data_IF_699591336582
#
_entry.id   IF_699591336582
#
_cell.length_a   1.000
_cell.length_b   1.000
_cell.length_c   1.000
_cell.angle_alpha   90.00
_cell.angle_beta   90.00
_cell.angle_gamma   90.00
#
_symmetry.space_group_name_H-M   'P 1'
#
loop_
_entity.id
_entity.type
_entity.pdbx_description
1 polymer ?
#
# COMPACT_ATOMS: atom_id res chain seq x y z
N UNK A 1 20.49 26.84 -12.87
CA UNK A 1 19.90 25.52 -11.95
C UNK A 1 21.03 24.67 -12.20
N UNK A 2 22.07 24.84 -12.73
CA UNK A 2 23.32 23.47 -12.95
C UNK A 2 24.33 23.70 -11.28
N UNK A 3 24.28 25.02 -10.89
CA UNK A 3 25.14 25.70 -9.76
C UNK A 3 24.57 25.52 -8.48
N UNK A 4 23.22 25.07 -8.60
CA UNK A 4 22.94 24.73 -7.47
C UNK A 4 21.89 23.41 -6.98
N UNK A 5 22.33 22.40 -8.20
CA UNK A 5 22.51 20.82 -8.12
C UNK A 5 23.96 20.63 -6.87
N UNK A 6 23.75 19.88 -6.35
CA UNK A 6 24.81 19.44 -5.16
C UNK A 6 25.43 18.41 -6.19
N UNK A 7 26.94 17.85 -5.70
CA UNK A 7 27.82 16.90 -7.02
C UNK A 7 27.36 15.92 -6.98
N UNK A 8 26.28 15.16 -6.31
CA UNK A 8 25.45 14.08 -6.27
C UNK A 8 24.39 13.97 -7.43
N UNK A 9 23.99 14.77 -8.11
CA UNK A 9 22.46 15.03 -8.86
C UNK A 9 23.32 15.44 -10.16
N UNK A 10 23.03 14.13 -11.57
CA UNK A 10 22.99 14.75 -12.64
C UNK A 10 21.65 15.58 -13.49
N UNK A 11 20.88 15.58 -12.73
CA UNK A 11 19.59 16.09 -13.17
C UNK A 11 19.02 16.14 -12.34
N UNK A 12 18.14 17.21 -11.68
CA UNK A 12 17.48 17.67 -10.74
C UNK A 12 15.65 16.90 -10.68
N UNK A 13 15.57 16.43 -9.55
CA UNK A 13 14.49 15.45 -9.58
C UNK A 13 13.19 16.11 -9.43
N UNK A 14 12.10 15.86 -10.17
CA UNK A 14 10.40 16.82 -10.43
C UNK A 14 10.18 16.36 -8.61
N UNK A 15 10.07 17.57 -8.27
CA UNK A 15 9.18 17.64 -6.96
C UNK A 15 7.68 15.97 -7.02
N UNK A 16 7.30 15.65 -6.01
CA UNK A 16 6.13 14.37 -6.22
C UNK A 16 4.98 15.15 -6.97
N UNK A 17 4.53 16.51 -6.79
CA UNK A 17 3.71 17.10 -7.71
C UNK A 17 3.56 16.96 -9.26
N UNK A 18 4.91 17.97 -9.44
CA UNK A 18 5.42 17.79 -10.47
C UNK A 18 5.63 16.74 -11.55
N UNK A 19 5.81 15.88 -10.51
CA UNK A 19 6.18 14.02 -11.35
C UNK A 19 4.50 13.92 -11.66
N UNK A 20 3.56 14.09 -10.84
CA UNK A 20 2.02 13.49 -11.10
C UNK A 20 1.49 14.39 -12.18
N UNK A 21 1.85 15.84 -12.05
CA UNK A 21 0.63 16.45 -12.90
C UNK A 21 1.67 17.12 -14.46
N UNK A 22 2.98 16.96 -14.54
CA UNK A 22 3.50 17.48 -15.51
C UNK A 22 3.15 16.58 -16.92
N UNK A 23 3.05 16.95 -17.93
CA UNK A 23 3.00 16.23 -19.18
C UNK A 23 3.96 15.45 -19.58
N UNK A 24 5.55 15.88 -19.09
CA UNK A 24 6.88 15.52 -18.99
C UNK A 24 6.86 13.88 -18.35
N UNK A 25 6.22 13.98 -17.42
CA UNK A 25 6.27 12.82 -16.47
C UNK A 25 5.03 12.48 -16.35
N UNK A 26 3.98 11.92 -15.89
CA UNK A 26 3.21 11.02 -15.41
C UNK A 26 1.14 11.82 -15.95
N UNK A 27 1.69 13.37 -15.74
CA UNK A 27 0.39 13.80 -16.32
C UNK A 27 -0.77 13.24 -17.20
N UNK A 28 -0.17 13.21 -18.94
CA UNK A 28 -1.21 12.74 -19.36
C UNK A 28 -1.41 11.03 -19.43
N UNK A 29 -0.32 10.16 -18.44
CA UNK A 29 -0.80 8.93 -18.08
C UNK A 29 -2.02 8.30 -16.58
N UNK A 30 -2.01 9.84 -16.08
CA UNK A 30 -3.07 9.56 -15.22
C UNK A 30 -4.25 10.35 -15.52
N UNK A 31 -5.33 10.53 -15.72
CA UNK A 31 -6.45 10.40 -15.23
C UNK A 31 -6.80 11.14 -14.19
N UNK A 32 -6.47 12.80 -14.68
CA UNK A 32 -6.95 13.17 -13.15
C UNK A 32 -8.28 14.11 -12.78
N UNK A 33 -9.45 13.48 -13.89
CA UNK A 33 -10.62 13.75 -13.76
C UNK A 33 -10.99 12.23 -12.62
N UNK A 34 -10.66 11.22 -12.61
CA UNK A 34 -11.01 10.28 -12.09
C UNK A 34 -10.66 9.80 -10.82
N UNK A 35 -9.33 10.10 -10.45
CA UNK A 35 -8.41 9.98 -9.39
C UNK A 35 -7.54 11.11 -8.57
N UNK A 36 -8.46 12.20 -8.54
CA UNK A 36 -7.94 13.08 -7.68
C UNK A 36 -7.51 12.74 -6.24
N UNK A 37 -8.03 12.07 -5.22
CA UNK A 37 -8.24 11.66 -3.96
C UNK A 37 -7.34 11.09 -3.98
N UNK A 38 -7.12 10.20 -4.70
CA UNK A 38 -6.18 8.88 -4.72
C UNK A 38 -4.82 9.69 -5.05
N UNK A 39 -4.63 10.52 -6.09
CA UNK A 39 -3.42 11.20 -6.42
C UNK A 39 -2.85 11.82 -4.44
N UNK A 40 -3.88 12.71 -4.06
CA UNK A 40 -3.42 13.56 -2.88
C UNK A 40 -2.78 12.64 -1.56
N UNK A 41 -3.40 11.18 -1.74
CA UNK A 41 -2.88 10.56 -0.81
C UNK A 41 -1.44 9.63 -0.73
N UNK A 42 -1.28 9.72 -2.19
CA UNK A 42 0.42 9.68 -2.46
C UNK A 42 1.39 11.10 -2.21
N UNK A 43 0.57 12.11 -2.81
CA UNK A 43 1.06 13.56 -2.18
C UNK A 43 0.79 14.13 -0.80
N UNK A 44 0.47 13.85 -0.38
CA UNK A 44 0.35 13.69 1.44
C UNK A 44 1.47 12.80 1.81
N UNK A 45 1.58 11.14 1.66
CA UNK A 45 2.79 10.60 2.18
C UNK A 45 4.02 11.43 1.94
N UNK A 46 4.02 12.02 0.63
CA UNK A 46 5.47 12.32 0.31
C UNK A 46 5.89 13.77 1.41
N UNK A 47 4.86 14.54 1.41
CA UNK A 47 5.20 15.88 2.40
C UNK A 47 4.93 15.27 3.81
N UNK A 48 4.28 13.89 4.14
CA UNK A 48 4.76 13.97 5.48
C UNK A 48 6.24 13.84 6.07
N UNK A 49 6.78 13.56 4.70
CA UNK A 49 9.06 12.44 5.16
C UNK A 49 9.12 11.52 6.07
N UNK A 50 7.60 11.15 6.14
CA UNK A 50 7.83 9.33 6.72
C UNK A 50 8.21 8.17 5.72
N UNK A 51 8.80 7.29 6.19
CA UNK A 51 9.47 6.57 5.27
C UNK A 51 8.03 5.52 5.50
N UNK A 52 7.58 5.06 5.66
CA UNK A 52 6.84 3.82 5.77
C UNK A 52 5.00 4.25 5.42
N UNK A 53 4.08 3.74 4.56
CA UNK A 53 2.72 4.38 4.47
C UNK A 53 2.06 2.85 4.71
N UNK A 54 1.01 2.92 5.45
CA UNK A 54 0.09 2.24 5.43
C UNK A 54 -1.11 2.50 4.79
N UNK A 55 -1.83 1.84 3.68
CA UNK A 55 -2.82 2.06 3.21
C UNK A 55 -4.14 1.11 2.94
N UNK A 56 -4.76 1.60 3.84
CA UNK A 56 -5.95 0.09 4.50
C UNK A 56 -7.52 0.75 3.54
N UNK A 57 -7.98 0.00 2.34
CA UNK A 57 -8.28 0.89 1.70
C UNK A 57 -9.42 -0.36 1.11
N UNK A 58 -10.58 0.11 0.72
CA UNK A 58 -11.58 -0.75 -0.11
C UNK A 58 -11.07 -1.67 -1.07
N UNK A 59 -12.15 -2.88 -1.65
CA UNK A 59 -11.63 -2.99 -3.33
C UNK A 59 -12.00 -2.13 -3.89
N UNK A 60 -11.23 -2.09 -4.76
CA UNK A 60 -11.41 -1.24 -6.15
C UNK A 60 -11.16 0.34 -5.63
N UNK A 61 -9.99 1.27 -4.36
CA UNK A 61 -10.05 2.02 -3.99
C UNK A 61 -8.82 2.33 -5.11
N UNK A 62 -8.13 2.22 -5.58
CA UNK A 62 -6.81 2.65 -6.24
C UNK A 62 -5.63 2.16 -5.77
N UNK A 63 -5.46 1.44 -5.15
CA UNK A 63 -4.24 1.14 -4.25
C UNK A 63 -2.94 0.42 -5.23
N UNK A 64 -3.60 -0.29 -6.10
CA UNK A 64 -2.43 -0.54 -7.20
C UNK A 64 -2.02 0.96 -8.09
N UNK A 65 -3.35 1.44 -7.94
CA UNK A 65 -2.92 2.95 -8.83
C UNK A 65 -1.62 3.72 -7.82
N UNK A 66 -1.69 3.84 -6.74
CA UNK A 66 -0.79 4.62 -5.73
C UNK A 66 0.66 3.47 -5.79
N UNK A 67 0.56 2.49 -5.60
CA UNK A 67 1.51 1.56 -6.07
C UNK A 67 2.52 1.66 -7.30
N UNK A 68 1.66 1.76 -8.86
CA UNK A 68 2.65 2.56 -9.80
C UNK A 68 3.18 3.70 -9.59
N UNK A 69 2.03 4.71 -8.71
CA UNK A 69 3.04 6.01 -8.85
C UNK A 69 4.29 6.36 -8.21
N UNK A 70 4.13 5.22 -6.92
CA UNK A 70 5.19 5.81 -5.91
C UNK A 70 6.54 4.83 -6.66
N UNK A 71 6.48 3.95 -7.83
CA UNK A 71 7.51 2.72 -7.76
C UNK A 71 8.00 3.51 -9.12
N UNK A 72 6.96 4.33 -9.96
CA UNK A 72 7.67 5.21 -10.89
C UNK A 72 8.29 6.72 -10.49
N UNK A 73 7.78 7.06 -9.80
CA UNK A 73 8.39 8.59 -9.06
C UNK A 73 10.07 8.04 -8.37
N UNK A 74 10.15 6.95 -7.42
CA UNK A 74 11.47 6.62 -7.00
C UNK A 74 12.21 5.87 -7.82
N UNK A 75 12.02 5.41 -9.15
CA UNK A 75 12.91 4.85 -9.87
C UNK A 75 13.43 6.36 -10.75
N UNK A 76 12.80 7.14 -10.72
CA UNK A 76 12.87 8.72 -11.21
C UNK A 76 13.78 9.26 -10.24
N UNK A 77 13.60 9.78 -9.04
CA UNK A 77 14.66 9.87 -8.24
C UNK A 77 15.64 9.28 -8.48
N UNK A 78 15.93 8.22 -8.19
CA UNK A 78 17.59 7.00 -8.24
C UNK A 78 17.87 7.61 -9.69
N UNK A 79 17.19 7.43 -10.84
CA UNK A 79 17.78 7.84 -12.01
C UNK A 79 18.31 9.50 -12.17
N UNK A 80 18.02 10.17 -11.59
CA UNK A 80 18.33 11.49 -11.27
C UNK A 80 20.31 11.51 -10.97
N UNK A 81 20.40 10.48 -9.75
CA UNK A 81 21.62 10.54 -9.03
C UNK A 81 22.59 10.19 -10.65
N UNK A 82 23.58 10.85 -10.06
CA UNK A 82 24.85 10.72 -11.46
C UNK A 82 25.37 9.48 -10.90
N UNK A 83 25.78 8.90 -9.90
CA UNK A 83 26.08 7.56 -9.24
C UNK A 83 25.26 7.14 -8.06
N UNK A 84 24.10 6.38 -8.21
CA UNK A 84 23.04 6.03 -7.08
C UNK A 84 23.57 5.05 -6.13
N UNK A 85 24.64 4.67 -6.14
CA UNK A 85 24.97 3.16 -5.57
C UNK A 85 26.23 3.95 -4.67
N UNK A 86 26.86 4.72 -5.30
CA UNK A 86 27.97 5.16 -4.44
C UNK A 86 27.12 6.30 -3.58
N UNK A 87 26.03 7.43 -3.69
CA UNK A 87 25.36 8.23 -3.15
C UNK A 87 25.16 7.49 -1.95
N UNK A 88 24.03 6.31 -2.11
CA UNK A 88 24.11 5.25 -1.39
C UNK A 88 24.68 4.75 -0.31
N UNK A 89 26.12 5.10 -0.78
CA UNK A 89 27.15 4.04 -0.19
C UNK A 89 27.38 2.82 -0.28
N UNK A 90 26.94 2.15 -1.24
CA UNK A 90 27.09 0.89 -2.04
C UNK A 90 27.96 0.77 -2.70
N UNK A 91 28.10 -0.81 -3.15
CA UNK A 91 29.12 -1.29 -4.04
C UNK A 91 29.13 -0.57 -5.39
N UNK A 92 29.93 -0.42 -6.30
CA UNK A 92 29.43 0.03 -8.12
C UNK A 92 28.20 -1.19 -8.26
N UNK A 93 28.70 -2.80 -8.30
CA UNK A 93 28.09 -3.44 -8.76
C UNK A 93 26.30 -3.51 -7.94
N UNK A 94 26.24 -3.24 -6.99
CA UNK A 94 24.97 -3.33 -6.32
C UNK A 94 23.93 -3.18 -7.12
N UNK A 95 23.01 -3.84 -7.09
CA UNK A 95 21.45 -4.00 -7.68
C UNK A 95 20.36 -3.12 -6.64
N UNK A 96 19.97 -1.58 -7.38
CA UNK A 96 19.21 -0.95 -6.82
C UNK A 96 17.55 -1.41 -6.61
N UNK A 97 17.28 -1.62 -5.54
CA UNK A 97 15.69 -2.65 -6.01
C UNK A 97 14.37 -1.74 -5.28
N UNK A 98 13.07 -1.63 -6.31
CA UNK A 98 12.32 -1.37 -5.96
C UNK A 98 11.51 -2.67 -6.10
N UNK A 99 11.18 -3.12 -5.28
CA UNK A 99 10.33 -4.04 -4.95
C UNK A 99 8.70 -4.40 -5.30
N UNK A 100 8.23 -5.50 -6.39
CA UNK A 100 6.38 -5.28 -6.15
C UNK A 100 6.31 -6.52 -5.47
N UNK A 101 6.10 -6.43 -4.22
CA UNK A 101 5.20 -7.98 -3.66
C UNK A 101 3.91 -8.13 -3.84
N UNK A 102 3.29 -8.98 -3.66
CA UNK A 102 2.20 -9.77 -3.82
C UNK A 102 1.52 -11.07 -3.18
N UNK A 103 0.57 -11.71 -2.61
CA UNK A 103 0.41 -12.99 -1.96
C UNK A 103 0.65 -14.15 -2.88
N UNK A 104 0.71 -13.94 -4.39
CA UNK A 104 0.55 -14.85 -5.64
C UNK A 104 1.66 -14.31 -6.54
N UNK A 105 2.72 -15.01 -7.43
CA UNK A 105 3.73 -14.69 -8.06
C UNK A 105 3.00 -13.79 -9.54
N UNK A 106 1.87 -14.90 -9.98
CA UNK A 106 1.15 -14.51 -10.64
C UNK A 106 0.32 -12.76 -10.23
N UNK A 107 -0.28 -12.82 -9.47
CA UNK A 107 -0.81 -11.43 -8.72
C UNK A 107 0.05 -10.18 -8.76
N UNK A 108 1.19 -10.48 -8.15
CA UNK A 108 2.37 -9.72 -8.17
C UNK A 108 2.74 -8.76 -9.70
N UNK A 109 2.68 -10.21 -10.88
CA UNK A 109 3.29 -9.78 -12.26
C UNK A 109 2.23 -8.75 -12.86
N UNK A 110 0.75 -10.02 -12.95
CA UNK A 110 -0.39 -9.31 -13.61
C UNK A 110 -1.19 -7.78 -13.41
N UNK A 111 -1.04 -7.90 -11.84
CA UNK A 111 -2.04 -6.65 -11.19
C UNK A 111 -1.05 -5.44 -11.27
N UNK A 112 -0.30 -5.44 -10.07
CA UNK A 112 0.73 -4.58 -9.70
C UNK A 112 1.85 -3.92 -10.65
N UNK A 113 2.95 -4.76 -11.22
CA UNK A 113 3.46 -4.46 -11.58
C UNK A 113 3.59 -4.49 -13.34
N UNK A 114 2.24 -4.78 -13.76
CA UNK A 114 1.80 -4.52 -15.49
C UNK A 114 1.35 -2.94 -15.21
N UNK A 115 0.84 -2.45 -13.98
CA UNK A 115 0.83 -0.79 -13.65
C UNK A 115 1.87 -0.09 -13.78
N UNK A 116 2.76 -0.81 -12.75
CA UNK A 116 4.19 0.04 -13.14
C UNK A 116 4.42 -0.01 -14.05
N UNK A 117 4.33 -1.33 -15.00
CA UNK A 117 5.05 -0.94 -16.26
C UNK A 117 4.49 -0.22 -17.30
N UNK A 118 3.38 -0.11 -17.40
CA UNK A 118 2.70 0.91 -18.16
C UNK A 118 2.55 2.32 -18.02
N UNK A 119 3.06 2.85 -16.82
CA UNK A 119 3.21 3.84 -15.90
C UNK A 119 4.67 4.97 -16.79
N UNK A 120 5.70 3.89 -16.61
CA UNK A 120 6.62 3.63 -17.10
C UNK A 120 7.15 3.91 -18.72
N UNK A 121 6.15 3.03 -19.20
CA UNK A 121 6.16 3.31 -20.53
C UNK A 121 5.35 4.29 -21.48
N UNK A 122 4.27 4.65 -20.57
CA UNK A 122 3.59 6.25 -20.64
C UNK A 122 4.61 7.13 -20.50
N UNK A 123 5.30 7.73 -19.73
CA UNK A 123 6.11 8.30 -19.05
C UNK A 123 6.99 8.99 -20.15
N UNK A 124 7.10 10.24 -20.70
CA UNK A 124 7.43 10.40 -21.72
C UNK A 124 9.39 10.92 -21.32
N UNK A 125 9.70 11.30 -19.79
CA UNK A 125 10.87 11.50 -19.29
C UNK A 125 11.72 10.25 -19.74
N UNK A 126 11.16 8.95 -18.78
CA UNK A 126 11.42 7.49 -19.24
C UNK A 126 11.77 7.16 -20.46
N UNK A 127 11.41 7.43 -21.22
CA UNK A 127 11.40 6.73 -22.57
C UNK A 127 12.74 7.65 -23.36
N UNK A 128 12.69 8.79 -23.11
CA UNK A 128 13.96 9.95 -23.55
C UNK A 128 14.96 9.84 -23.05
N UNK A 129 15.29 9.60 -21.64
CA UNK A 129 16.20 10.04 -20.87
C UNK A 129 16.65 8.96 -20.24
N UNK A 130 15.98 7.47 -20.34
CA UNK A 130 16.66 6.51 -19.10
C UNK A 130 15.15 5.05 -19.69
N UNK A 131 15.44 5.23 -21.03
CA UNK A 131 15.02 3.88 -21.25
C UNK A 131 14.95 2.19 -20.26
N UNK A 132 14.35 1.82 -19.91
CA UNK A 132 14.83 -0.02 -19.86
C UNK A 132 15.41 -0.73 -20.79
N UNK A 133 15.62 -1.82 -20.25
CA UNK A 133 15.29 -3.25 -21.08
C UNK A 133 14.41 -3.98 -21.76
N UNK A 134 13.93 -3.67 -22.67
CA UNK A 134 12.24 -4.09 -23.53
C UNK A 134 12.59 -5.87 -23.80
N UNK A 135 13.77 -5.91 -23.87
CA UNK A 135 14.42 -7.87 -23.82
C UNK A 135 13.77 -8.64 -22.66
N UNK A 136 13.51 -8.10 -21.86
CA UNK A 136 13.95 -8.36 -20.25
C UNK A 136 12.00 -8.50 -19.99
N UNK A 137 11.36 -9.34 -19.52
CA UNK A 137 9.94 -9.60 -19.45
C UNK A 137 9.61 -9.47 -17.97
N UNK A 138 10.22 -10.01 -17.13
CA UNK A 138 10.21 -10.73 -15.54
C UNK A 138 10.74 -9.34 -14.81
N UNK A 139 10.97 -8.27 -14.91
CA UNK A 139 11.71 -7.12 -14.77
C UNK A 139 11.69 -6.10 -15.41
N UNK A 140 12.07 -4.97 -15.11
CA UNK A 140 12.13 -3.57 -15.61
C UNK A 140 13.45 -3.43 -15.28
N UNK A 141 14.74 -2.98 -16.13
CA UNK A 141 16.03 -2.82 -15.91
C UNK A 141 16.58 -1.80 -16.42
N UNK A 142 16.58 -0.84 -15.66
CA UNK A 142 17.40 0.47 -15.66
C UNK A 142 18.48 0.75 -16.03
N UNK A 143 19.02 1.95 -16.56
CA UNK A 143 20.70 1.99 -16.84
C UNK A 143 21.28 2.46 -14.89
N UNK A 144 22.13 2.51 -14.80
CA UNK A 144 22.86 2.78 -13.27
C UNK A 144 22.47 1.83 -11.96
N UNK A 145 22.38 0.17 -12.73
CA UNK A 145 22.55 -1.01 -11.94
C UNK A 145 20.38 -0.86 -11.42
N UNK A 146 19.38 0.26 -11.57
CA UNK A 146 18.45 0.01 -10.91
C UNK A 146 17.37 -0.75 -11.86
N UNK A 147 16.69 -1.42 -10.72
CA UNK A 147 15.51 -2.56 -10.97
C UNK A 147 14.39 -2.54 -10.65
N UNK A 148 13.20 -3.02 -11.52
CA UNK A 148 11.81 -2.98 -10.89
C UNK A 148 11.48 -4.52 -10.83
N UNK A 149 11.78 -5.28 -9.43
CA UNK A 149 10.89 -6.48 -9.48
C UNK A 149 10.12 -6.94 -9.43
N UNK A 150 9.27 -7.58 -9.51
CA UNK A 150 7.93 -8.34 -8.79
C UNK A 150 8.61 -9.49 -7.94
N UNK A 151 7.91 -9.73 -6.94
CA UNK A 151 8.40 -11.02 -5.91
C UNK A 151 6.86 -11.29 -5.35
N UNK A 152 6.82 -12.18 -4.59
CA UNK A 152 5.77 -12.58 -3.60
C UNK A 152 6.03 -13.24 -2.49
N UNK A 153 4.96 -13.04 -1.45
CA UNK A 153 5.15 -13.92 0.01
C UNK A 153 5.47 -15.27 -0.09
N UNK A 154 5.52 -15.91 -0.77
CA UNK A 154 6.20 -17.64 -0.92
C UNK A 154 7.15 -18.10 -1.53
N UNK A 155 8.03 -17.09 -2.05
CA UNK A 155 9.30 -17.26 -2.67
C UNK A 155 10.38 -16.63 -1.52
N UNK A 156 11.13 -17.53 -1.18
CA UNK A 156 12.13 -17.06 -0.36
C UNK A 156 12.90 -15.60 -0.43
N UNK A 157 12.86 -14.78 -0.14
CA UNK A 157 13.51 -13.31 -0.03
C UNK A 157 14.37 -13.01 -0.89
N UNK A 158 14.66 -12.37 -2.00
CA UNK A 158 15.41 -11.81 -3.00
C UNK A 158 16.77 -11.63 -2.07
N UNK A 159 17.19 -12.90 -1.87
CA UNK A 159 19.10 -12.37 -1.29
C UNK A 159 19.90 -11.76 -1.69
N UNK A 160 19.90 -11.08 -2.83
CA UNK A 160 21.07 -10.34 -3.63
C UNK A 160 20.60 -8.73 -3.46
N UNK A 161 19.28 -8.49 -3.59
CA UNK A 161 19.12 -7.00 -4.30
C UNK A 161 19.26 -5.73 -3.07
N UNK A 162 19.87 -4.97 -3.12
CA UNK A 162 19.55 -4.09 -2.65
C UNK A 162 18.57 -2.63 -2.04
N UNK A 163 17.52 -3.04 -1.37
CA UNK A 163 15.86 -2.73 -1.20
C UNK A 163 16.38 -1.08 -1.25
N UNK A 164 15.87 -0.39 -1.69
CA UNK A 164 14.89 0.87 -1.88
C UNK A 164 13.78 1.38 -1.27
N UNK A 165 12.63 0.67 -2.18
CA UNK A 165 11.88 0.61 -2.61
C UNK A 165 10.99 -1.08 -1.78
N UNK A 166 10.34 -1.11 -1.11
CA UNK A 166 9.04 -2.31 -0.77
C UNK A 166 7.75 -1.84 -0.97
N UNK A 167 6.65 -2.40 -1.93
CA UNK A 167 5.57 -2.27 -2.03
C UNK A 167 4.90 -3.66 -1.69
N UNK A 168 4.04 -3.60 -0.56
CA UNK A 168 3.59 -5.04 -0.02
C UNK A 168 2.35 -4.60 -0.43
N UNK A 169 1.54 -5.31 -1.50
CA UNK A 169 0.32 -5.62 -2.12
C UNK A 169 -0.76 -7.02 -1.50
N UNK A 170 -1.87 -5.92 -1.19
CA UNK A 170 -2.86 -7.21 -0.47
C UNK A 170 -1.84 -7.62 0.38
N UNK A 171 -1.70 -6.95 1.33
CA UNK A 171 -0.64 -7.42 2.58
C UNK A 171 -0.89 -8.74 3.42
N UNK A 172 -2.58 -8.24 3.84
CA UNK A 172 -3.14 -9.11 4.97
C UNK A 172 -3.12 -10.45 4.30
N UNK A 173 -3.18 -10.68 3.24
CA UNK A 173 -3.55 -12.02 2.84
C UNK A 173 -1.94 -12.69 2.29
N UNK A 174 -0.73 -12.25 2.82
CA UNK A 174 0.33 -12.75 2.78
C UNK A 174 0.18 -13.87 3.79
N UNK A 175 0.29 -15.21 3.15
CA UNK A 175 0.89 -16.73 3.87
C UNK A 175 1.56 -17.32 3.37
N UNK A 176 2.30 -18.41 3.88
CA UNK A 176 3.46 -19.05 4.26
C UNK A 176 3.27 -20.61 2.68
N UNK A 177 3.85 -21.25 2.71
CA UNK A 177 3.45 -22.56 2.46
C UNK A 177 2.70 -23.16 3.30
N UNK A 178 2.16 -23.41 4.47
CA UNK A 178 1.84 -23.80 5.32
C UNK A 178 0.45 -22.73 5.74
N UNK A 179 -0.22 -22.15 5.06
CA UNK A 179 -1.01 -20.69 5.41
C UNK A 179 -1.23 -20.31 6.57
N UNK A 180 0.28 -19.93 6.83
CA UNK A 180 0.58 -19.36 8.29
C UNK A 180 0.71 -17.41 7.73
N UNK A 181 0.25 -16.83 8.90
CA UNK A 181 0.40 -15.36 7.98
C UNK A 181 2.09 -14.73 8.23
N UNK A 182 2.70 -14.40 7.07
CA UNK A 182 3.94 -13.90 7.00
C UNK A 182 4.05 -12.09 6.87
N UNK A 183 3.12 -11.85 6.44
CA UNK A 183 2.80 -10.29 6.32
C UNK A 183 4.15 -9.63 7.75
N UNK A 184 3.94 -9.74 8.69
CA UNK A 184 4.72 -9.06 9.67
C UNK A 184 6.75 -9.47 9.47
N UNK A 185 6.90 -11.13 9.67
CA UNK A 185 8.28 -11.19 8.92
C UNK A 185 8.60 -10.24 8.18
N UNK A 186 8.11 -10.48 6.96
CA UNK A 186 8.65 -9.96 5.30
C UNK A 186 8.87 -8.56 5.47
N UNK A 187 7.76 -7.75 6.24
CA UNK A 187 7.91 -6.21 6.28
C UNK A 187 9.08 -5.60 6.95
N UNK A 188 9.20 -6.40 8.46
CA UNK A 188 10.34 -6.53 9.69
C UNK A 188 12.09 -6.55 8.77
N UNK A 189 11.43 -8.14 7.16
CA UNK A 189 12.94 -8.30 7.40
C UNK A 189 13.27 -7.23 5.73
N UNK A 190 12.58 -7.01 5.55
CA UNK A 190 12.73 -5.45 4.12
C UNK A 190 13.12 -4.17 5.28
N UNK A 191 12.27 -3.80 6.25
CA UNK A 191 12.78 -2.42 7.12
C UNK A 191 14.41 -2.83 7.54
N UNK A 192 14.65 -3.36 8.18
CA UNK A 192 15.96 -4.28 8.90
C UNK A 192 17.02 -3.98 7.70
N UNK A 193 16.55 -4.49 6.32
CA UNK A 193 17.68 -4.28 5.35
C UNK A 193 17.67 -3.34 4.88
N UNK A 194 16.89 -2.26 4.33
CA UNK A 194 16.88 -1.12 4.25
C UNK A 194 17.64 -0.51 5.30
N UNK A 195 17.24 -0.17 6.32
CA UNK A 195 17.71 0.45 7.67
C UNK A 195 19.66 0.01 7.53
N UNK A 196 19.93 -1.14 7.52
CA UNK A 196 21.11 -1.65 6.88
C UNK A 196 22.06 -1.41 5.87
N UNK A 197 21.17 -1.24 5.18
CA UNK A 197 22.26 -1.23 3.65
C UNK A 197 22.07 0.32 3.32
N UNK A 198 21.00 1.31 3.70
CA UNK A 198 20.67 2.71 3.05
C UNK A 198 20.73 3.71 3.95
N UNK A 199 19.83 3.00 5.30
CA UNK A 199 19.70 3.92 6.15
C UNK A 199 19.03 5.31 6.14
N UNK A 200 20.45 5.91 6.71
CA UNK A 200 20.06 7.49 6.26
C UNK A 200 20.70 8.62 5.23
N UNK A 201 20.93 7.86 4.35
CA UNK A 201 21.92 8.50 3.00
C UNK A 201 20.64 8.17 2.02
N UNK A 202 19.76 7.48 1.93
CA UNK A 202 18.80 7.96 1.04
C UNK A 202 16.89 7.48 1.90
N UNK A 203 16.06 8.39 1.36
CA UNK A 203 14.70 8.30 2.30
C UNK A 203 13.83 6.90 1.54
N UNK A 204 14.24 5.90 2.14
CA UNK A 204 13.80 4.32 1.66
C UNK A 204 12.10 4.58 1.77
N UNK A 205 11.77 3.80 1.34
CA UNK A 205 9.62 3.33 1.26
C UNK A 205 9.73 1.98 1.78
N UNK A 206 8.56 1.92 2.50
CA UNK A 206 7.40 0.84 2.56
C UNK A 206 6.25 0.98 2.29
N UNK A 207 5.55 0.45 1.22
CA UNK A 207 4.30 0.98 1.25
C UNK A 207 3.34 -0.37 1.34
N UNK A 208 2.35 -0.54 2.26
CA UNK A 208 1.76 -1.53 3.29
C UNK A 208 0.05 -1.31 2.42
N UNK A 209 -0.09 -1.86 1.18
CA UNK A 209 -1.34 -1.38 0.52
C UNK A 209 -2.14 -2.69 1.23
N UNK A 210 -3.85 -2.71 1.63
CA UNK A 210 -4.43 -3.98 1.39
C UNK A 210 -5.83 -3.60 1.74
N UNK A 211 -6.82 -4.51 1.49
CA UNK A 211 -8.01 -4.36 2.21
C UNK A 211 -8.30 -5.11 3.62
N UNK A 212 -8.82 -5.00 4.55
CA UNK A 212 -8.46 -5.07 5.71
C UNK A 212 -9.10 -6.67 6.07
N UNK A 213 -8.38 -7.85 6.63
CA UNK A 213 -9.18 -9.18 6.46
C UNK A 213 -9.98 -9.17 7.75
N UNK A 214 -9.27 -8.83 8.90
CA UNK A 214 -9.47 -9.40 9.98
C UNK A 214 -8.75 -8.23 11.50
N UNK A 215 -9.17 -8.21 11.99
CA UNK A 215 -9.55 -6.59 13.46
C UNK A 215 -8.08 -6.75 13.82
N UNK A 216 -7.37 -8.20 13.94
CA UNK A 216 -6.30 -8.32 14.32
C UNK A 216 -4.94 -8.25 13.45
N UNK A 217 -5.60 -8.49 12.03
CA UNK A 217 -4.52 -8.42 10.76
C UNK A 217 -3.83 -7.53 10.79
N UNK A 218 -2.61 -7.63 10.29
CA UNK A 218 -1.43 -6.85 9.99
C UNK A 218 -1.86 -5.40 9.57
N UNK A 219 -2.53 -5.61 8.40
CA UNK A 219 -2.95 -3.93 7.95
C UNK A 219 -3.87 -3.14 9.24
N UNK A 220 -4.60 -3.65 10.09
CA UNK A 220 -4.99 -3.05 11.44
C UNK A 220 -3.85 -2.58 12.51
N UNK A 221 -3.02 -3.24 12.60
CA UNK A 221 -2.36 -2.97 13.43
C UNK A 221 -0.93 -1.96 13.13
N UNK A 222 -0.87 -1.89 11.43
CA UNK A 222 0.12 -0.90 10.83
C UNK A 222 -0.81 0.10 11.00
N UNK A 223 -1.91 0.45 10.89
CA UNK A 223 -3.00 1.34 10.64
C UNK A 223 -3.01 1.85 12.17
N UNK A 224 -3.54 1.41 13.69
CA UNK A 224 -2.79 1.47 14.78
C UNK A 224 -1.75 2.00 15.00
N UNK A 225 -0.45 1.45 14.28
CA UNK A 225 0.82 2.49 14.86
C UNK A 225 0.98 3.90 13.96
N UNK A 226 0.27 3.93 12.87
CA UNK A 226 0.24 4.72 12.33
C UNK A 226 -0.44 6.27 12.81
N UNK A 227 -1.55 5.64 13.79
CA UNK A 227 -2.26 6.52 14.49
C UNK A 227 -1.34 7.20 16.12
N UNK A 228 -0.44 6.48 16.23
CA UNK A 228 0.13 6.38 17.50
C UNK A 228 1.29 8.07 17.40
N UNK A 229 0.98 8.31 18.72
CA UNK A 229 1.76 9.99 18.73
C UNK A 229 3.43 9.46 18.31
N UNK A 230 4.03 10.60 17.29
CA UNK A 230 5.40 10.27 16.78
C UNK A 230 5.81 9.16 16.03
N UNK A 231 4.56 8.25 15.48
CA UNK A 231 4.82 7.13 14.46
C UNK A 231 5.54 7.92 13.04
N UNK A 232 6.35 6.52 12.97
CA UNK A 232 6.72 7.54 11.06
C UNK A 232 6.25 6.33 10.57
N UNK A 233 5.35 5.99 10.52
CA UNK A 233 3.90 5.71 9.78
C UNK A 233 2.81 6.60 9.24
N UNK A 234 2.81 6.47 8.10
CA UNK A 234 1.83 7.33 7.51
C UNK A 234 0.76 6.39 7.21
N UNK A 235 -0.48 6.56 7.72
CA UNK A 235 -1.76 5.68 7.71
C UNK A 235 -2.61 6.21 6.66
N UNK A 236 -3.27 5.73 5.93
CA UNK A 236 -4.40 6.37 5.58
C UNK A 236 -5.38 5.49 5.37
N UNK A 237 -7.05 5.16 6.18
CA UNK A 237 -7.90 4.55 5.61
C UNK A 237 -9.14 5.28 4.58
N UNK A 238 -9.35 4.27 3.78
CA UNK A 238 -10.69 5.19 2.74
C UNK A 238 -11.98 3.76 2.06
N UNK A 239 -13.01 4.30 2.29
CA UNK A 239 -14.05 3.79 1.82
C UNK A 239 -13.70 4.00 -0.19
N UNK A 240 -14.74 3.08 -0.50
CA UNK A 240 -14.54 2.87 -1.80
C UNK A 240 -15.42 4.26 -2.48
N UNK A 241 -16.55 4.87 -1.75
CA UNK A 241 -17.46 6.15 -2.34
C UNK A 241 -16.02 7.38 -1.96
N UNK A 242 -15.06 7.21 -0.72
CA UNK A 242 -14.25 8.49 -0.89
C UNK A 242 -13.34 8.34 -2.01
N UNK A 243 -12.71 7.25 -2.18
CA UNK A 243 -11.75 6.89 -3.83
C UNK A 243 -12.62 7.15 -4.72
N UNK A 244 -13.70 6.87 -5.11
CA UNK A 244 -14.33 7.06 -6.17
C UNK A 244 -16.04 7.93 -6.25
N UNK A 245 -15.79 9.44 -5.34
CA UNK A 245 -17.08 10.18 -5.36
C UNK A 245 -18.09 9.96 -6.66
N UNK A 246 -17.60 10.33 -7.92
CA UNK A 246 -18.54 9.94 -9.01
C UNK A 246 -19.13 8.84 -9.04
N UNK A 247 -18.58 7.89 -8.48
CA UNK A 247 -19.31 6.44 -8.29
C UNK A 247 -20.89 6.09 -7.37
N UNK A 248 -20.24 7.32 -6.98
CA UNK A 248 -21.26 7.10 -5.46
C UNK A 248 -21.48 8.38 -5.17
N UNK A 249 -22.40 8.92 -5.61
CA UNK A 249 -22.91 10.49 -5.54
C UNK A 249 -24.10 10.27 -4.86
N UNK A 250 -24.72 11.51 -4.43
CA UNK A 250 -25.73 11.46 -3.51
C UNK A 250 -25.33 11.51 -1.60
N UNK A 251 -26.62 11.49 -0.78
CA UNK A 251 -26.92 11.47 0.16
C UNK A 251 -25.77 10.58 1.14
N UNK A 252 -25.40 10.52 2.38
CA UNK A 252 -24.57 9.38 3.20
C UNK A 252 -25.58 9.30 4.04
N UNK A 253 -26.82 8.15 4.07
CA UNK A 253 -27.53 7.60 5.53
C UNK A 253 -26.76 6.61 6.28
N UNK A 254 -27.44 7.25 7.86
CA UNK A 254 -27.55 6.23 8.85
C UNK A 254 -27.50 4.66 8.65
N UNK A 255 -26.81 3.78 8.71
CA UNK A 255 -26.94 1.86 8.88
C UNK A 255 -26.52 1.95 10.08
N UNK A 256 -26.94 1.26 10.84
CA UNK A 256 -26.75 0.62 12.05
C UNK A 256 -26.49 -1.13 11.64
N UNK A 257 -25.08 -1.41 12.42
CA UNK A 257 -25.03 -2.89 12.49
C UNK A 257 -23.89 -2.98 13.74
N UNK A 258 -24.64 -4.14 14.09
CA UNK A 258 -23.95 -4.77 15.54
C UNK A 258 -24.23 -3.64 16.35
N UNK A 259 -24.76 -2.57 16.54
CA UNK A 259 -24.66 -1.31 17.83
C UNK A 259 -24.10 -0.18 17.29
N UNK A 260 -23.12 -0.53 16.12
CA UNK A 260 -22.59 0.61 15.46
C UNK A 260 -23.22 1.14 14.36
N UNK A 261 -23.00 2.49 14.59
CA UNK A 261 -23.31 3.49 13.19
C UNK A 261 -22.60 4.17 12.01
N UNK A 262 -23.16 3.12 10.70
CA UNK A 262 -22.43 3.61 9.80
C UNK A 262 -23.00 4.81 8.83
N UNK A 263 -22.14 5.72 8.37
CA UNK A 263 -22.63 6.45 7.26
C UNK A 263 -22.56 6.22 5.96
N UNK A 264 -23.46 5.75 5.35
CA UNK A 264 -22.97 4.90 3.64
C UNK A 264 -23.66 5.33 2.66
N UNK A 265 -23.40 5.33 1.47
CA UNK A 265 -23.96 5.88 0.29
C UNK A 265 -25.54 4.79 0.23
N UNK A 266 -26.51 5.64 0.07
CA UNK A 266 -27.58 5.38 -0.34
C UNK A 266 -28.10 4.33 -1.15
N UNK A 267 -27.42 4.28 -2.61
CA UNK A 267 -27.08 3.28 -3.15
C UNK A 267 -26.68 1.95 -3.35
N UNK A 268 -26.05 2.09 -2.01
CA UNK A 268 -25.30 0.81 -1.35
C UNK A 268 -26.05 0.20 0.04
N UNK A 269 -27.08 0.67 0.17
CA UNK A 269 -27.50 0.35 2.03
C UNK A 269 -28.13 -1.13 1.46
N UNK A 270 -28.68 -1.67 0.35
CA UNK A 270 -29.32 -2.83 0.17
C UNK A 270 -28.37 -3.74 0.29
N UNK A 271 -26.81 -3.72 -0.44
CA UNK A 271 -26.04 -4.12 -0.27
C UNK A 271 -25.27 -4.42 1.00
N UNK A 272 -25.26 -3.13 1.69
CA UNK A 272 -24.57 -3.18 3.53
C UNK A 272 -25.92 -4.39 4.19
N UNK A 273 -27.13 -3.96 3.80
CA UNK A 273 -27.79 -5.15 4.84
C UNK A 273 -28.08 -6.15 4.13
N UNK A 274 -27.75 -6.40 3.00
CA UNK A 274 -27.94 -8.51 2.63
C UNK A 274 -26.81 -9.12 2.92
N UNK A 275 -25.23 -8.26 2.88
CA UNK A 275 -23.79 -9.09 3.93
C UNK A 275 -23.27 -8.04 4.12
N UNK A 276 -23.67 -7.99 5.45
CA UNK A 276 -22.97 -6.97 6.84
C UNK A 276 -21.26 -6.61 6.45
N UNK A 277 -20.99 -7.81 7.23
CA UNK A 277 -19.48 -8.24 7.57
C UNK A 277 -18.65 -8.00 6.18
N UNK A 278 -19.18 -8.65 4.66
CA UNK A 278 -18.47 -8.45 3.88
C UNK A 278 -18.83 -6.73 3.34
N UNK A 279 -20.16 -6.16 3.24
CA UNK A 279 -19.86 -4.94 3.37
C UNK A 279 -18.38 -4.22 3.75
N UNK A 280 -18.79 -4.31 5.47
CA UNK A 280 -17.58 -3.40 6.00
C UNK A 280 -16.60 -3.67 5.42
N UNK A 281 -16.20 -4.98 4.89
CA UNK A 281 -14.86 -4.92 4.77
C UNK A 281 -14.10 -4.66 3.39
N UNK A 282 -15.25 -4.89 2.38
CA UNK A 282 -14.55 -4.32 0.81
C UNK A 282 -15.24 -3.33 0.52
N UNK A 283 -16.01 -2.51 1.40
CA UNK A 283 -16.59 -1.52 0.64
C UNK A 283 -16.02 -0.18 1.93
N UNK A 284 -16.35 -0.51 3.39
CA UNK A 284 -15.90 0.23 4.25
C UNK A 284 -14.29 0.60 4.42
N UNK A 285 -13.58 -0.46 4.39
CA UNK A 285 -12.14 -0.73 4.65
C UNK A 285 -12.25 -1.02 6.25
N UNK A 286 -12.90 -1.35 6.64
CA UNK A 286 -13.21 -1.67 7.86
C UNK A 286 -13.17 -3.39 8.24
N UNK A 287 -12.04 -3.86 9.11
CA UNK A 287 -11.88 -4.84 9.61
C UNK A 287 -13.04 -5.76 10.34
N UNK A 288 -13.24 -7.29 10.15
CA UNK A 288 -14.11 -7.90 11.01
C UNK A 288 -13.34 -8.91 11.56
N UNK A 289 -14.62 -9.51 12.72
CA UNK A 289 -14.28 -10.73 13.72
C UNK A 289 -13.98 -12.02 12.69
N UNK A 290 -15.22 -11.91 11.75
CA UNK A 290 -15.28 -13.09 11.03
C UNK A 290 -16.24 -12.62 9.41
N UNK A 291 -16.01 -13.68 8.19
CA UNK A 291 -16.99 -12.98 7.49
C UNK A 291 -18.13 -14.11 7.64
N UNK A 292 -18.26 -15.16 8.22
CA UNK A 292 -19.11 -16.22 8.94
C UNK A 292 -19.47 -16.77 9.88
N UNK A 293 -19.26 -15.60 11.32
CA UNK A 293 -19.62 -16.06 12.66
C UNK A 293 -20.35 -16.90 12.83
N UNK A 294 -19.78 -17.94 13.33
CA UNK A 294 -20.50 -18.92 14.08
C UNK A 294 -21.71 -18.91 15.22
N UNK A 295 -21.34 -17.71 15.56
CA UNK A 295 -22.45 -16.86 16.94
C UNK A 295 -22.63 -15.35 16.33
N UNK A 296 -23.80 -15.03 15.34
CA UNK A 296 -23.30 -14.38 14.51
C UNK A 296 -24.07 -13.23 15.58
N UNK A 297 -24.68 -13.19 16.94
CA UNK A 297 -25.15 -12.03 17.73
C UNK A 297 -24.18 -12.63 18.95
N UNK A 298 -23.34 -11.71 19.31
CA UNK A 298 -22.58 -11.53 19.94
C UNK A 298 -22.99 -10.72 21.39
N UNK A 299 -23.93 -9.84 21.24
CA UNK A 299 -24.80 -9.16 22.64
C UNK A 299 -25.36 -10.69 23.35
N UNK A 300 -25.96 -11.78 22.29
CA UNK A 300 -26.70 -12.72 23.22
C UNK A 300 -25.78 -13.75 23.67
N UNK A 301 -24.36 -13.90 23.33
CA UNK A 301 -23.08 -14.68 24.16
C UNK A 301 -22.87 -13.73 25.21
N UNK A 302 -22.52 -12.43 25.30
CA UNK A 302 -22.50 -11.91 26.63
C UNK A 302 -23.40 -11.64 27.68
N UNK A 303 -24.85 -12.11 27.17
CA UNK A 303 -25.36 -11.91 28.00
C UNK A 303 -25.54 -13.26 28.57
N UNK A 304 -25.41 -14.36 28.05
CA UNK A 304 -25.13 -15.70 28.74
C UNK A 304 -24.16 -15.97 29.54
N UNK A 305 -23.02 -15.49 28.97
CA UNK A 305 -21.93 -15.40 30.18
C UNK A 305 -22.09 -14.57 31.08
N UNK A 306 -22.64 -13.37 31.31
CA UNK A 306 -23.17 -12.41 32.62
C UNK A 306 -24.10 -13.16 33.39
N UNK A 307 -25.43 -13.64 32.40
CA UNK A 307 -26.02 -14.98 33.25
C UNK A 307 -25.26 -16.12 34.04
N UNK A 308 -24.59 -16.79 32.86
CA UNK A 308 -23.82 -17.74 34.11
C UNK A 308 -22.87 -16.91 35.41
N UNK A 309 -22.01 -16.25 35.01
CA UNK A 309 -21.27 -15.47 36.10
C UNK A 309 -22.41 -15.43 37.69
N UNK A 310 -23.71 -14.35 37.13
CA UNK A 310 -24.75 -14.41 38.03
C UNK A 310 -24.86 -15.92 38.53
N UNK A 311 -25.27 -16.73 37.93
CA UNK A 311 -25.37 -17.72 38.64
C UNK A 311 -24.65 -18.55 39.27
N UNK A 312 -23.49 -18.43 39.30
CA UNK A 312 -22.20 -19.07 40.03
C UNK A 312 -22.27 -18.34 41.44
N UNK A 313 -22.22 -17.18 41.17
CA UNK A 313 -22.71 -16.02 42.37
C UNK A 313 -23.67 -16.44 43.24
N UNK A 314 -25.24 -16.36 42.31
CA UNK A 314 -26.02 -16.49 43.43
C UNK A 314 -26.96 -17.76 43.34
N UNK A 315 -26.51 -18.85 42.85
CA UNK A 315 -26.76 -20.03 42.89
C UNK A 315 -28.64 -20.26 41.77
N UNK A 316 -28.80 -18.97 41.46
CA UNK A 316 -30.30 -18.74 40.83
C UNK A 316 -30.15 -17.96 39.57
N UNK A 317 -30.76 -18.75 38.09
CA UNK A 317 -30.85 -18.19 36.33
C UNK A 317 -31.16 -16.85 36.78
N UNK A 318 -31.17 -15.64 36.22
CA UNK A 318 -32.26 -14.71 36.01
C UNK A 318 -33.52 -15.03 35.40
#
# INVERSE_FOLDING_TARGET
VRAALGREWERAPATPEEFIESAEFLGNSLNNEYWPVVKQDVLDFYVSGKHEACFCEAIGSGKSYKSSIVAAYEAHRLLCLRNPAKTLGLSSDSKLTILNMGPRAMQARRVVYSKIRGRIDACPWFKFFFPYDKKITSELRFPKNIYIVPGNSKETFPLGYDLVVAILDEADFYVDNEDRPVADEIHQAMRMRMESRVGNKWPWKIIDLSSPLYEEGFIERKMAEADAPNSDVFGRRRPIWEAKPWQYPGQRIKWTHLGVDYMVPEGLLAEAVKNPNRFLRDRCAIAITSLTPYFPDHAAIDAGIDAGLRFQQNGTFP
#
